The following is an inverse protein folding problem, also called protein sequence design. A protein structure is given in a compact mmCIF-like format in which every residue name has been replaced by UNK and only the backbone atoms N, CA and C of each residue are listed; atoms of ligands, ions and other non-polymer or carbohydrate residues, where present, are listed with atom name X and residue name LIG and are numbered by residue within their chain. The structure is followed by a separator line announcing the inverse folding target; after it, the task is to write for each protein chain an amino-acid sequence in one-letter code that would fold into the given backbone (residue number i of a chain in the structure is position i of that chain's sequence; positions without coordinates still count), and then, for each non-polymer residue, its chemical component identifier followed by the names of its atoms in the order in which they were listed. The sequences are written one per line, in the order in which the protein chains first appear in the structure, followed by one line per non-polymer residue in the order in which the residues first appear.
data_IF_106647124070
#
_entry.id   IF_106647124070
#
_cell.length_a   1.000
_cell.length_b   1.000
_cell.length_c   1.000
_cell.angle_alpha   90.00
_cell.angle_beta   90.00
_cell.angle_gamma   90.00
#
_symmetry.space_group_name_H-M   'P 1'
#
loop_
_entity.id
_entity.type
_entity.pdbx_description
1 polymer ?
#
# COMPACT_ATOMS: atom_id res chain seq x y z
N UNK A 1 16.88 -21.34 3.78
CA UNK A 1 15.56 -20.74 4.89
C UNK A 1 15.24 -18.92 5.04
N UNK A 2 16.16 -18.56 4.90
CA UNK A 2 16.88 -16.70 4.44
C UNK A 2 15.64 -16.83 3.41
N UNK A 3 15.70 -17.14 2.03
CA UNK A 3 14.49 -16.46 1.40
C UNK A 3 13.04 -16.39 1.72
N UNK A 4 12.81 -17.15 2.89
CA UNK A 4 11.38 -17.49 3.44
C UNK A 4 11.06 -16.13 4.31
N UNK A 5 12.01 -15.95 5.41
CA UNK A 5 12.19 -14.91 6.28
C UNK A 5 11.57 -13.15 5.60
N UNK A 6 12.67 -13.44 4.34
CA UNK A 6 12.63 -11.83 3.40
C UNK A 6 11.71 -11.63 2.84
N UNK A 7 10.54 -12.64 2.34
CA UNK A 7 9.52 -12.45 1.40
C UNK A 7 8.45 -12.76 2.61
N UNK A 8 8.80 -12.94 4.25
CA UNK A 8 7.94 -12.81 5.13
C UNK A 8 7.65 -11.60 5.75
N UNK A 9 8.77 -11.07 5.91
CA UNK A 9 9.30 -9.79 6.19
C UNK A 9 9.20 -8.46 5.39
N UNK A 10 8.68 -8.48 4.10
CA UNK A 10 8.50 -7.66 3.17
C UNK A 10 7.00 -7.99 3.09
N UNK A 11 5.82 -9.22 3.32
CA UNK A 11 4.81 -9.29 3.34
C UNK A 11 4.32 -8.55 4.69
N UNK A 12 4.91 -8.57 5.88
CA UNK A 12 4.82 -7.87 7.02
C UNK A 12 4.76 -6.25 6.83
N UNK A 13 5.61 -5.89 5.89
CA UNK A 13 6.08 -4.29 5.70
C UNK A 13 4.66 -4.16 4.52
N UNK A 14 4.29 -4.59 3.63
CA UNK A 14 2.94 -4.15 2.90
C UNK A 14 1.78 -4.38 4.14
N UNK A 15 1.57 -5.45 4.71
CA UNK A 15 0.30 -5.11 5.42
C UNK A 15 0.50 -3.78 6.56
N UNK A 16 1.73 -3.88 7.13
CA UNK A 16 1.43 -2.27 8.23
C UNK A 16 1.46 -0.87 6.96
N UNK A 17 1.48 -1.27 5.86
CA UNK A 17 1.77 0.00 4.98
C UNK A 17 0.37 0.26 4.38
N UNK A 18 -0.73 -0.87 4.10
CA UNK A 18 -2.32 -1.04 4.33
C UNK A 18 -2.62 -0.61 5.31
N UNK A 19 -2.57 -0.98 6.39
CA UNK A 19 -2.78 -0.14 7.83
C UNK A 19 -2.83 1.65 7.81
N UNK A 20 -1.46 1.85 7.71
CA UNK A 20 -1.17 3.44 7.49
C UNK A 20 -1.70 4.08 6.42
N UNK A 21 -2.54 3.24 5.55
CA UNK A 21 -2.99 4.17 4.57
C UNK A 21 -4.43 3.96 5.13
N UNK A 22 -5.10 3.30 5.87
CA UNK A 22 -6.44 3.02 6.29
C UNK A 22 -6.65 4.14 6.89
N UNK A 23 -5.13 4.58 7.90
CA UNK A 23 -5.51 4.88 9.18
C UNK A 23 -5.59 6.60 8.41
N UNK A 24 -4.48 6.85 7.60
CA UNK A 24 -4.28 8.16 6.66
C UNK A 24 -5.86 8.83 6.37
N UNK A 25 -6.67 7.55 5.42
CA UNK A 25 -7.93 7.95 5.10
C UNK A 25 -9.01 7.80 6.15
N UNK A 26 -8.97 7.41 7.45
CA UNK A 26 -9.81 7.49 8.89
C UNK A 26 -9.61 8.65 8.88
N UNK A 27 -8.20 9.77 9.50
CA UNK A 27 -7.82 10.61 9.57
C UNK A 27 -8.53 11.98 8.68
N UNK A 28 -7.60 11.64 7.95
CA UNK A 28 -8.50 12.64 6.34
C UNK A 28 -10.08 12.99 6.20
N UNK A 29 -11.19 11.67 7.04
CA UNK A 29 -12.11 11.61 7.09
C UNK A 29 -12.93 12.05 8.45
N UNK A 30 -12.21 12.04 8.67
CA UNK A 30 -12.49 13.11 10.38
C UNK A 30 -13.10 11.44 11.26
N UNK A 31 -12.70 10.05 10.97
CA UNK A 31 -13.29 9.35 11.55
C UNK A 31 -12.85 8.85 13.03
N UNK A 32 -13.46 8.80 13.74
CA UNK A 32 -12.46 8.42 15.07
C UNK A 32 -11.69 6.76 15.14
N UNK A 33 -10.79 7.15 15.74
CA UNK A 33 -10.03 5.14 15.47
C UNK A 33 -10.01 4.77 16.89
N UNK A 34 -10.90 4.98 17.82
CA UNK A 34 -11.11 4.42 19.22
C UNK A 34 -11.58 3.45 18.95
N UNK A 35 -12.43 2.63 18.25
CA UNK A 35 -12.70 1.57 18.29
C UNK A 35 -11.86 0.54 17.28
N UNK A 36 -10.99 0.73 16.71
CA UNK A 36 -10.32 0.24 15.85
C UNK A 36 -10.57 1.34 14.48
N UNK A 37 -10.11 0.04 12.99
CA UNK A 37 -10.50 0.81 11.79
C UNK A 37 -11.74 0.74 11.56
N UNK A 38 -12.79 1.30 11.09
CA UNK A 38 -14.24 0.61 10.45
C UNK A 38 -13.57 -0.04 9.33
N UNK A 39 -15.06 -1.28 9.07
CA UNK A 39 -14.83 -1.88 7.77
C UNK A 39 -14.78 -1.06 6.67
N UNK A 40 -15.55 -0.02 6.61
CA UNK A 40 -15.77 1.16 5.45
C UNK A 40 -14.29 1.89 5.08
N UNK A 41 -13.75 2.21 6.53
CA UNK A 41 -12.19 2.76 5.86
C UNK A 41 -11.77 1.51 5.55
N UNK A 42 -11.42 0.13 5.69
CA UNK A 42 -10.62 -0.48 5.18
C UNK A 42 -10.96 -0.72 3.66
N UNK A 43 -12.50 -0.41 3.85
CA UNK A 43 -12.82 -0.33 1.74
C UNK A 43 -12.19 0.53 1.10
N UNK A 44 -12.68 1.56 1.87
CA UNK A 44 -11.78 2.85 1.45
C UNK A 44 -10.37 2.45 0.68
N UNK A 45 -9.60 2.23 1.76
CA UNK A 45 -7.98 1.76 1.37
C UNK A 45 -7.93 0.91 0.64
N UNK A 46 -8.63 -0.36 0.59
CA UNK A 46 -8.11 -1.36 -0.43
C UNK A 46 -9.05 -0.49 -1.83
N UNK A 47 -9.85 0.18 -2.00
CA UNK A 47 -10.65 0.74 -3.43
C UNK A 47 -9.27 1.97 -3.65
N UNK A 48 -8.71 2.57 -3.15
CA UNK A 48 -7.33 3.58 -3.11
C UNK A 48 -6.37 2.85 -4.03
N UNK A 49 -5.95 1.24 -3.04
CA UNK A 49 -5.04 0.97 -3.23
C UNK A 49 -5.07 0.17 -4.36
N UNK A 50 -6.46 0.16 -5.03
CA UNK A 50 -6.81 -0.89 -6.44
C UNK A 50 -6.95 0.35 -7.55
N UNK A 51 -7.64 1.70 -7.43
CA UNK A 51 -7.44 2.45 -7.95
C UNK A 51 -5.84 3.20 -8.26
N UNK A 52 -4.84 2.99 -7.64
CA UNK A 52 -3.90 3.67 -7.76
C UNK A 52 -2.82 2.28 -8.49
N UNK A 53 -3.71 0.77 -8.42
CA UNK A 53 -2.79 0.24 -9.07
C UNK A 53 -3.46 -0.21 -10.14
N UNK A 54 -4.35 0.65 -10.71
CA UNK A 54 -4.93 0.75 -11.94
C UNK A 54 -5.10 1.38 -13.01
N UNK A 55 -4.61 3.45 -12.49
CA UNK A 55 -4.25 4.16 -13.05
C UNK A 55 -2.52 3.97 -13.41
N UNK A 56 -2.17 3.07 -13.67
CA UNK A 56 -1.06 3.00 -14.44
C UNK A 56 0.08 3.53 -14.72
N UNK A 57 1.47 3.62 -14.06
CA UNK A 57 2.46 4.18 -15.37
C UNK A 57 2.34 5.48 -15.11
N UNK A 58 1.45 5.81 -16.01
CA UNK A 58 1.49 7.30 -16.70
C UNK A 58 1.11 8.28 -14.98
N UNK A 59 0.69 8.51 -14.19
CA UNK A 59 0.61 8.70 -12.69
C UNK A 59 2.09 8.29 -11.90
N UNK A 60 2.62 7.05 -12.38
CA UNK A 60 3.68 6.69 -11.52
C UNK A 60 5.01 7.93 -11.99
N UNK A 61 5.19 8.17 -13.38
CA UNK A 61 6.00 9.58 -13.73
C UNK A 61 5.62 10.45 -13.00
N UNK A 62 4.31 11.15 -13.28
CA UNK A 62 3.35 12.20 -12.21
C UNK A 62 4.17 12.34 -11.00
N UNK A 63 3.81 11.56 -10.41
CA UNK A 63 4.48 11.00 -8.72
C UNK A 63 5.62 11.51 -8.78
N UNK A 64 6.85 11.21 -9.28
CA UNK A 64 8.38 11.70 -9.22
C UNK A 64 8.43 13.17 -9.48
N UNK A 65 7.73 13.71 -10.14
CA UNK A 65 7.47 14.79 -10.53
C UNK A 65 6.76 16.06 -9.71
N UNK A 66 5.93 15.66 -8.97
CA UNK A 66 4.79 16.32 -8.27
C UNK A 66 4.99 16.04 -6.72
N UNK A 67 4.56 16.98 -6.22
CA UNK A 67 4.84 16.54 -4.24
C UNK A 67 3.26 15.76 -4.02
N UNK A 68 3.57 14.77 -4.31
CA UNK A 68 1.84 13.67 -3.86
C UNK A 68 2.02 13.83 -2.11
N UNK A 69 0.63 14.24 -2.00
CA UNK A 69 0.16 14.03 -0.55
C UNK A 69 0.54 12.87 0.34
N UNK A 70 0.62 13.18 1.71
CA UNK A 70 0.77 11.81 2.54
C UNK A 70 0.09 10.61 2.20
N UNK A 71 -1.13 10.58 1.67
CA UNK A 71 -1.22 9.68 1.09
C UNK A 71 -0.90 8.63 0.28
N UNK A 72 -0.86 9.73 -0.85
CA UNK A 72 -0.11 9.16 -2.09
C UNK A 72 0.94 8.46 -1.94
N UNK A 73 2.10 9.82 -1.10
CA UNK A 73 3.14 8.96 -0.90
C UNK A 73 3.01 7.29 -0.42
N UNK A 74 1.88 6.90 0.66
CA UNK A 74 1.68 5.81 1.59
C UNK A 74 1.25 4.73 0.43
N UNK A 75 0.66 5.14 -0.59
CA UNK A 75 0.17 4.15 -2.01
C UNK A 75 1.35 4.11 -3.25
N UNK A 76 2.18 4.82 -2.90
CA UNK A 76 3.50 4.48 -3.89
C UNK A 76 4.86 3.75 -3.36
N UNK A 77 4.69 3.94 -1.96
CA UNK A 77 5.45 3.10 -1.38
C UNK A 77 4.85 1.50 -1.42
N UNK A 78 3.55 1.27 -0.85
CA UNK A 78 2.39 0.01 -0.85
C UNK A 78 2.94 -0.59 -2.35
N UNK A 79 2.77 0.14 -3.29
CA UNK A 79 2.64 -0.32 -4.69
C UNK A 79 4.25 -0.57 -5.28
N UNK A 80 5.44 0.04 -4.22
CA UNK A 80 6.88 -1.05 -4.83
C UNK A 80 7.06 -1.78 -3.91
N UNK A 81 6.56 -1.72 -2.72
CA UNK A 81 6.43 -3.23 -2.29
C UNK A 81 5.68 -4.47 -2.44
N UNK A 82 5.00 -4.17 -3.00
CA UNK A 82 3.77 -5.39 -3.78
C UNK A 82 4.57 -5.60 -5.16
N UNK A 83 4.95 -5.16 -5.83
CA UNK A 83 5.86 -5.37 -7.17
C UNK A 83 6.88 -6.16 -6.60
N UNK A 84 7.63 -5.60 -5.40
CA UNK A 84 8.66 -6.58 -5.18
C UNK A 84 8.57 -7.83 -4.65
N UNK A 85 7.16 -8.27 -3.98
CA UNK A 85 6.70 -9.33 -3.47
C UNK A 85 6.51 -10.58 -4.89
N UNK A 86 5.69 -9.45 -5.43
CA UNK A 86 5.56 -10.12 -6.97
C UNK A 86 6.79 -10.32 -7.81
N UNK A 87 7.76 -9.89 -7.58
CA UNK A 87 8.83 -10.42 -8.44
C UNK A 87 9.73 -11.19 -7.38
N UNK A 88 9.61 -11.64 -6.14
CA UNK A 88 10.15 -12.47 -5.29
C UNK A 88 9.33 -13.49 -5.23
N UNK A 89 7.90 -13.74 -5.63
CA UNK A 89 7.16 -14.94 -5.90
C UNK A 89 7.64 -15.40 -7.21
N UNK A 90 7.10 -14.70 -8.30
CA UNK A 90 7.77 -15.46 -9.39
C UNK A 90 9.01 -15.72 -9.46
N UNK A 91 10.10 -15.51 -9.01
CA UNK A 91 11.48 -15.97 -8.63
C UNK A 91 11.46 -17.56 -8.46
N UNK A 92 10.74 -17.97 -8.20
CA UNK A 92 10.09 -18.88 -6.84
C UNK A 92 9.41 -19.74 -8.07
N UNK A 93 9.01 -19.70 -8.64
CA UNK A 93 7.79 -20.59 -9.54
C UNK A 93 8.86 -20.51 -11.00
N UNK A 94 9.79 -20.02 -11.20
CA UNK A 94 11.04 -20.09 -12.42
C UNK A 94 11.98 -21.35 -12.39
#
# INVERSE_FOLDING_TARGET
MAYRDEIDAVIACERELRRQIATRIAVEAGVSLENGLPEAILAAADAAIDAWRTEGEEQQDLAAFRAIGPLQALLAEHRAVAERIDDMLDRRLG
#
